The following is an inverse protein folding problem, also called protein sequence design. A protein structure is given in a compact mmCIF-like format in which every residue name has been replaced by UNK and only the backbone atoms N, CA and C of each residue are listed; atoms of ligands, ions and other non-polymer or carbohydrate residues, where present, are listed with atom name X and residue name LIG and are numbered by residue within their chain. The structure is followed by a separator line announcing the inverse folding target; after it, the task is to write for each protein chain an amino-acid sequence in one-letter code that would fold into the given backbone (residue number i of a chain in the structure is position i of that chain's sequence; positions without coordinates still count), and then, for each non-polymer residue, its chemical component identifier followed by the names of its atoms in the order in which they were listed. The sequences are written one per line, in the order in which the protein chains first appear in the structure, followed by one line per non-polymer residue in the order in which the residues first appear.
data_IF_043946683753
#
_entry.id   IF_043946683753
#
_cell.length_a   1.000
_cell.length_b   1.000
_cell.length_c   1.000
_cell.angle_alpha   90.00
_cell.angle_beta   90.00
_cell.angle_gamma   90.00
#
_symmetry.space_group_name_H-M   'P 1'
#
loop_
_entity.id
_entity.type
_entity.pdbx_description
1 polymer ?
#
# COMPACT_ATOMS: atom_id res chain seq x y z
N UNK A 1 6.84 11.24 -33.62
CA UNK A 1 6.74 10.17 -33.41
C UNK A 1 6.45 10.42 -31.43
N UNK A 2 5.78 9.99 -31.02
CA UNK A 2 5.43 9.63 -29.43
C UNK A 2 6.32 8.71 -29.14
N UNK A 3 6.68 9.10 -27.74
CA UNK A 3 7.88 7.77 -27.05
C UNK A 3 7.36 7.12 -26.71
N UNK A 4 5.79 6.90 -26.58
CA UNK A 4 4.82 5.87 -25.68
C UNK A 4 5.21 6.22 -24.19
N UNK A 5 5.92 7.34 -23.80
CA UNK A 5 5.33 7.65 -22.12
C UNK A 5 4.79 8.42 -22.27
N UNK A 6 3.56 8.53 -21.24
CA UNK A 6 2.31 9.02 -20.72
C UNK A 6 2.24 9.78 -19.92
N UNK A 7 1.72 11.01 -19.27
CA UNK A 7 1.49 11.42 -17.79
C UNK A 7 -0.17 10.83 -17.40
N UNK A 8 -0.38 10.53 -16.31
CA UNK A 8 -1.54 9.75 -15.90
C UNK A 8 -1.68 10.69 -14.55
N UNK A 9 -2.57 10.86 -14.00
CA UNK A 9 -3.15 11.29 -12.44
C UNK A 9 -3.82 9.85 -12.13
N UNK A 10 -3.13 9.24 -11.06
CA UNK A 10 -3.64 8.24 -10.63
C UNK A 10 -3.43 7.60 -9.26
N UNK A 11 -3.95 6.58 -8.50
CA UNK A 11 -4.03 6.23 -7.50
C UNK A 11 -2.86 5.01 -7.16
N UNK A 12 -1.74 5.10 -6.38
CA UNK A 12 -0.85 4.32 -6.37
C UNK A 12 -0.70 3.67 -5.22
N UNK A 13 -1.19 2.25 -4.48
CA UNK A 13 -0.74 1.58 -3.44
C UNK A 13 0.35 0.78 -3.95
N UNK A 14 1.30 0.93 -2.84
CA UNK A 14 2.44 0.41 -2.47
C UNK A 14 2.40 -0.43 -1.32
N UNK A 15 3.07 -1.92 -1.17
CA UNK A 15 3.27 -2.64 0.06
C UNK A 15 4.43 -3.52 0.30
N UNK A 16 4.86 -3.81 1.13
CA UNK A 16 6.25 -4.81 1.41
C UNK A 16 6.09 -5.27 2.36
N UNK A 17 6.46 -6.82 2.84
CA UNK A 17 6.20 -6.73 4.13
C UNK A 17 7.71 -6.79 4.71
N UNK A 18 7.21 -6.59 6.41
CA UNK A 18 8.04 -6.10 7.16
C UNK A 18 8.98 -7.16 7.79
N UNK A 19 10.27 -6.90 7.77
CA UNK A 19 11.10 -8.18 8.06
C UNK A 19 11.53 -8.97 7.52
N UNK A 20 11.46 -9.49 6.02
CA UNK A 20 11.05 -10.05 4.79
C UNK A 20 12.69 -10.97 4.96
N UNK A 21 13.62 -10.28 5.03
CA UNK A 21 14.90 -10.48 4.64
C UNK A 21 15.29 -11.43 6.20
N UNK A 22 14.66 -11.08 6.61
CA UNK A 22 15.09 -11.54 8.41
C UNK A 22 14.45 -13.07 8.18
N UNK A 23 13.23 -12.82 8.50
CA UNK A 23 12.52 -14.19 8.03
C UNK A 23 12.64 -15.04 7.10
N UNK A 24 13.26 -15.05 6.35
CA UNK A 24 13.69 -15.94 4.91
C UNK A 24 14.83 -16.35 5.61
N UNK A 25 15.84 -16.05 6.61
CA UNK A 25 17.11 -16.42 7.20
C UNK A 25 17.17 -17.45 7.86
N UNK A 26 15.57 -17.10 8.63
CA UNK A 26 15.32 -17.94 9.88
C UNK A 26 14.40 -19.40 9.34
N UNK A 27 13.35 -19.30 8.58
CA UNK A 27 12.59 -20.28 8.00
C UNK A 27 12.21 -19.64 5.94
N UNK A 28 12.93 -20.10 5.07
CA UNK A 28 13.16 -19.81 3.73
C UNK A 28 11.82 -20.26 3.25
N UNK A 29 11.24 -21.35 3.55
CA UNK A 29 9.91 -22.20 2.99
C UNK A 29 8.89 -21.91 3.61
N UNK A 30 8.75 -21.42 5.25
CA UNK A 30 7.74 -21.05 5.92
C UNK A 30 7.43 -19.52 5.03
N UNK A 31 8.54 -18.85 4.99
CA UNK A 31 8.64 -17.53 4.39
C UNK A 31 7.92 -17.36 3.16
N UNK A 32 8.29 -18.20 2.31
CA UNK A 32 8.04 -18.51 0.61
C UNK A 32 6.64 -18.65 0.80
N UNK A 33 6.11 -19.52 1.62
CA UNK A 33 4.74 -19.98 1.57
C UNK A 33 3.96 -18.83 1.98
N UNK A 34 4.13 -18.08 3.38
CA UNK A 34 3.34 -17.01 3.60
C UNK A 34 3.14 -15.79 2.83
N UNK A 35 4.43 -15.73 1.55
CA UNK A 35 4.22 -14.49 0.76
C UNK A 35 3.38 -14.83 0.18
N UNK A 36 3.62 -15.80 -0.55
CA UNK A 36 2.38 -16.71 -1.67
C UNK A 36 0.91 -16.33 -1.55
N UNK A 37 0.83 -16.76 0.46
CA UNK A 37 -0.47 -17.05 0.48
C UNK A 37 -1.37 -15.25 0.71
N UNK A 38 -0.32 -14.20 0.78
CA UNK A 38 -0.33 -12.76 1.22
C UNK A 38 -1.04 -12.61 -0.10
N UNK A 39 0.25 -12.87 -1.18
CA UNK A 39 0.05 -12.07 -2.28
C UNK A 39 -1.27 -12.25 -3.09
N UNK A 40 -2.21 -13.77 -2.87
CA UNK A 40 -3.06 -14.15 -3.20
C UNK A 40 -4.34 -13.35 -2.57
N UNK A 41 -4.15 -13.31 -1.75
CA UNK A 41 -4.86 -11.95 -0.64
C UNK A 41 -5.13 -10.58 -1.58
N UNK A 42 -3.90 -10.39 -1.59
CA UNK A 42 -3.64 -8.64 -2.48
C UNK A 42 -4.52 -9.05 -4.19
N UNK A 43 -3.85 -10.17 -4.66
CA UNK A 43 -4.47 -10.29 -6.23
C UNK A 43 -6.03 -10.06 -6.26
N UNK A 44 -6.15 -10.97 -5.27
CA UNK A 44 -7.75 -11.39 -5.30
C UNK A 44 -8.84 -10.25 -5.22
N UNK A 45 -8.20 -9.25 -3.68
CA UNK A 45 -8.97 -7.90 -3.20
C UNK A 45 -8.23 -6.44 -4.63
N UNK A 46 -7.33 -6.46 -4.70
CA UNK A 46 -6.72 -5.65 -5.88
C UNK A 46 -7.69 -5.49 -7.11
N UNK A 47 -8.11 -6.86 -7.60
CA UNK A 47 -8.75 -7.23 -9.10
C UNK A 47 -10.49 -6.84 -8.70
N UNK A 48 -10.66 -7.29 -7.21
CA UNK A 48 -12.38 -7.05 -6.87
C UNK A 48 -12.48 -5.78 -6.96
N UNK A 49 -11.49 -4.78 -6.26
CA UNK A 49 -11.63 -2.84 -6.18
C UNK A 49 -10.91 -2.27 -7.28
N UNK A 50 -11.28 -3.02 -8.61
CA UNK A 50 -10.91 -2.64 -9.95
C UNK A 50 -10.13 -2.23 -10.39
N UNK A 51 -8.85 -2.34 -9.57
CA UNK A 51 -7.23 -2.27 -9.38
C UNK A 51 -6.38 -2.98 -10.37
N UNK A 52 -4.95 -3.03 -10.69
CA UNK A 52 -4.47 -3.69 -11.21
C UNK A 52 -3.11 -3.78 -10.94
N UNK A 53 -1.88 -4.75 -10.54
CA UNK A 53 -1.01 -5.05 -9.95
C UNK A 53 -0.30 -4.54 -11.31
N UNK A 54 1.26 -3.73 -10.98
CA UNK A 54 1.63 -3.11 -11.84
C UNK A 54 3.41 -3.33 -11.81
N UNK A 55 3.54 -4.28 -10.78
CA UNK A 55 5.04 -4.51 -10.36
C UNK A 55 5.03 -5.20 -9.29
N UNK A 56 5.66 -6.44 -8.76
CA UNK A 56 5.91 -7.17 -8.01
C UNK A 56 7.75 -7.35 -7.97
N UNK A 57 8.18 -7.25 -6.99
CA UNK A 57 9.65 -7.42 -6.43
C UNK A 57 10.01 -7.26 -5.22
N UNK A 58 10.38 -9.20 -4.99
CA UNK A 58 10.96 -9.82 -3.68
C UNK A 58 9.52 -9.83 -3.07
N UNK A 59 9.55 -9.44 -2.39
CA UNK A 59 8.18 -8.79 -0.97
C UNK A 59 7.55 -7.81 -1.42
N UNK A 60 7.98 -7.04 -2.35
CA UNK A 60 7.36 -5.47 -2.94
C UNK A 60 6.01 -5.55 -3.85
N UNK A 61 5.06 -4.90 -3.57
CA UNK A 61 4.19 -4.61 -4.68
C UNK A 61 3.85 -3.52 -4.86
N UNK A 62 3.15 -3.12 -6.40
CA UNK A 62 2.89 -2.12 -6.52
C UNK A 62 1.27 -2.28 -7.69
N UNK A 63 0.32 -1.45 -6.95
CA UNK A 63 -1.13 -1.64 -7.44
C UNK A 63 -1.19 -0.22 -8.18
N UNK A 64 -2.22 -0.23 -9.23
CA UNK A 64 -3.13 1.22 -9.89
C UNK A 64 -4.56 0.82 -9.50
N UNK A 65 -4.92 1.93 -9.15
CA UNK A 65 -6.60 1.74 -8.81
C UNK A 65 -6.98 3.19 -9.57
N UNK A 66 -8.12 3.09 -10.45
CA UNK A 66 -8.62 4.65 -10.45
C UNK A 66 -9.84 4.91 -10.08
N UNK A 67 -10.22 4.61 -8.87
CA UNK A 67 -10.51 5.09 -7.75
C UNK A 67 -9.90 4.88 -6.19
N UNK A 68 -9.52 6.31 -5.94
CA UNK A 68 -8.61 6.38 -4.68
C UNK A 68 -9.94 5.65 -3.29
N UNK A 69 -10.94 6.01 -3.44
CA UNK A 69 -11.93 5.25 -2.26
C UNK A 69 -11.86 3.62 -2.37
N UNK A 70 -11.31 3.02 -3.47
CA UNK A 70 -11.59 1.67 -3.79
C UNK A 70 -10.22 1.46 -3.59
N UNK A 71 -9.51 1.70 -4.03
CA UNK A 71 -7.48 1.94 -3.15
C UNK A 71 -7.38 1.45 -2.06
N UNK A 72 -7.88 2.16 -0.83
CA UNK A 72 -8.56 2.51 0.52
C UNK A 72 -8.98 1.60 1.09
N UNK A 73 -10.15 1.13 0.54
CA UNK A 73 -11.11 0.10 0.68
C UNK A 73 -10.24 -0.91 0.64
N UNK A 74 -9.89 -1.42 -1.04
CA UNK A 74 -8.69 -2.81 -0.57
C UNK A 74 -7.81 -2.49 0.10
N UNK A 75 -6.65 -1.75 0.39
CA UNK A 75 -5.97 -1.86 1.76
C UNK A 75 -6.60 -2.09 3.38
N UNK A 76 -7.89 -1.56 3.17
CA UNK A 76 -8.24 -1.84 4.50
C UNK A 76 -8.69 -3.40 4.65
N UNK A 77 -9.54 -4.01 3.65
CA UNK A 77 -9.57 -5.65 3.25
C UNK A 77 -8.54 -6.31 3.32
N UNK A 78 -7.56 -5.92 2.79
CA UNK A 78 -6.39 -6.52 2.80
C UNK A 78 -5.95 -7.05 4.51
N UNK A 79 -5.53 -5.57 4.89
CA UNK A 79 -5.05 -6.11 5.98
C UNK A 79 -5.62 -6.62 7.40
N UNK A 80 -7.26 -6.62 6.89
CA UNK A 80 -8.06 -7.36 7.87
C UNK A 80 -7.92 -8.41 7.31
N UNK A 81 -7.97 -9.12 6.52
CA UNK A 81 -7.97 -10.67 6.26
C UNK A 81 -6.55 -10.95 6.32
N UNK A 82 -5.12 -10.51 6.28
CA UNK A 82 -4.34 -10.91 6.90
C UNK A 82 -3.91 -10.86 8.13
N UNK A 83 -4.51 -9.71 8.67
CA UNK A 83 -4.47 -10.35 10.45
C UNK A 83 -5.87 -11.51 10.90
N UNK A 84 -6.76 -11.45 10.16
CA UNK A 84 -7.28 -12.94 10.32
C UNK A 84 -6.25 -14.22 10.00
N UNK A 85 -5.97 -14.41 9.59
CA UNK A 85 -5.30 -15.25 8.84
C UNK A 85 -3.83 -15.48 9.59
N UNK A 86 -3.29 -14.65 10.47
CA UNK A 86 -2.06 -14.32 11.03
C UNK A 86 -2.70 -15.04 12.63
N UNK A 87 -4.00 -15.34 12.78
CA UNK A 87 -4.17 -15.80 14.12
C UNK A 87 -4.50 -17.30 14.06
N UNK A 88 -4.07 -17.85 12.81
CA UNK A 88 -4.29 -19.06 12.51
C UNK A 88 -2.98 -19.57 11.88
N UNK A 89 -2.00 -18.90 11.91
CA UNK A 89 -0.85 -18.99 11.66
C UNK A 89 0.50 -18.39 12.30
N UNK A 90 1.19 -18.74 13.29
CA UNK A 90 2.46 -18.12 13.42
C UNK A 90 3.59 -17.18 12.22
N UNK A 91 3.32 -17.88 11.23
CA UNK A 91 4.09 -17.79 10.15
C UNK A 91 4.13 -16.85 9.19
N UNK A 92 3.14 -15.75 9.32
CA UNK A 92 2.05 -14.96 8.76
C UNK A 92 2.68 -13.99 8.86
N UNK A 93 3.20 -13.10 7.13
CA UNK A 93 4.06 -11.49 7.20
C UNK A 93 2.77 -11.18 7.61
N UNK A 94 3.57 -9.64 8.05
CA UNK A 94 3.03 -8.32 8.13
C UNK A 94 3.48 -7.15 7.07
N UNK A 95 2.46 -6.51 6.70
CA UNK A 95 2.98 -5.58 5.15
C UNK A 95 2.50 -4.56 5.51
N UNK A 96 3.30 -3.66 5.47
CA UNK A 96 3.32 -1.83 5.30
C UNK A 96 2.58 -1.75 3.84
N UNK A 97 1.68 -0.98 4.31
CA UNK A 97 0.76 -0.12 3.16
C UNK A 97 0.69 1.08 2.60
N UNK A 98 1.41 1.95 1.77
CA UNK A 98 0.87 3.40 1.21
C UNK A 98 0.18 3.54 0.35
N UNK A 99 -0.58 4.28 0.41
CA UNK A 99 -1.29 5.11 -0.68
C UNK A 99 -1.50 6.44 -0.95
N UNK A 100 -1.36 6.91 -2.08
CA UNK A 100 -1.08 7.93 -2.42
C UNK A 100 -2.04 8.48 -4.42
N UNK A 101 -2.10 8.99 -4.59
CA UNK A 101 -2.73 9.79 -5.52
C UNK A 101 -1.91 11.05 -6.01
N UNK A 102 -1.88 10.56 -7.36
CA UNK A 102 -0.40 11.64 -7.93
C UNK A 102 0.05 11.30 -9.13
N UNK A 103 0.90 12.17 -9.70
CA UNK A 103 0.91 12.28 -11.07
C UNK A 103 2.35 10.97 -11.52
N UNK A 104 1.97 10.08 -12.44
CA UNK A 104 2.70 9.14 -12.71
C UNK A 104 3.62 9.32 -14.32
N UNK A 105 4.37 8.56 -14.72
CA UNK A 105 4.59 8.38 -15.96
C UNK A 105 4.62 6.67 -16.63
N UNK A 106 3.47 6.73 -17.69
CA UNK A 106 3.32 5.49 -18.33
C UNK A 106 4.22 4.89 -19.02
N UNK A 107 5.45 4.02 -19.06
CA UNK A 107 5.82 3.40 -20.03
C UNK A 107 5.29 1.55 -19.87
N UNK A 108 4.74 1.79 -21.02
CA UNK A 108 3.78 0.20 -20.87
C UNK A 108 2.71 -0.01 -20.37
N UNK A 109 3.70 -1.10 -19.60
CA UNK A 109 2.56 -1.46 -18.50
C UNK A 109 3.03 -0.72 -17.43
N UNK A 110 4.54 -0.18 -17.17
CA UNK A 110 5.22 0.08 -15.79
C UNK A 110 4.38 1.66 -15.76
N UNK A 111 4.66 1.80 -14.34
CA UNK A 111 3.97 3.50 -13.98
C UNK A 111 5.84 3.91 -13.09
N UNK A 112 6.05 5.07 -13.42
CA UNK A 112 7.57 5.68 -12.99
C UNK A 112 7.12 6.61 -12.37
N UNK A 113 7.94 7.41 -11.60
CA UNK A 113 8.14 8.83 -11.34
C UNK A 113 7.47 9.62 -9.54
N UNK A 114 7.56 10.13 -9.18
CA UNK A 114 7.71 10.56 -8.16
C UNK A 114 6.33 10.49 -7.73
N UNK A 115 5.15 10.11 -8.22
CA UNK A 115 3.72 9.67 -7.30
C UNK A 115 4.06 7.88 -6.92
N UNK A 116 4.65 7.22 -7.87
CA UNK A 116 5.35 5.62 -7.36
C UNK A 116 6.26 6.00 -6.40
N UNK A 117 7.40 6.71 -6.12
CA UNK A 117 8.15 7.05 -5.06
C UNK A 117 7.50 7.25 -4.12
N UNK A 118 6.23 8.68 -3.69
CA UNK A 118 5.85 8.95 -2.76
C UNK A 118 4.71 7.45 -2.23
N UNK A 119 4.41 6.83 -3.34
CA UNK A 119 3.54 5.41 -2.54
C UNK A 119 4.46 4.55 -1.76
N UNK A 120 5.36 4.83 -2.30
CA UNK A 120 6.60 3.50 -1.76
C UNK A 120 7.38 4.18 -0.26
N UNK A 121 7.32 5.42 -0.23
CA UNK A 121 8.00 6.49 1.08
C UNK A 121 6.93 6.35 1.98
N UNK A 122 5.43 6.02 1.80
CA UNK A 122 4.45 6.04 2.66
C UNK A 122 4.71 4.91 3.06
N UNK A 123 4.50 4.05 2.02
CA UNK A 123 4.49 2.31 2.71
C UNK A 123 5.75 1.98 3.56
N UNK A 124 7.07 2.57 3.29
CA UNK A 124 7.84 2.43 4.25
C UNK A 124 7.89 2.94 5.65
N UNK A 125 6.79 4.26 5.71
CA UNK A 125 7.10 4.53 6.48
C UNK A 125 5.90 4.21 8.11
N UNK A 126 5.33 3.56 7.42
CA UNK A 126 3.63 2.74 7.79
C UNK A 126 4.37 1.67 8.80
N UNK A 127 3.41 1.64 10.12
CA UNK A 127 3.68 0.02 10.91
C UNK A 127 3.01 -1.20 10.21
N UNK A 128 3.77 -1.95 10.60
CA UNK A 128 3.49 -3.46 10.39
C UNK A 128 2.12 -3.70 10.36
N UNK A 129 1.18 -4.45 9.59
CA UNK A 129 0.00 -4.32 9.14
C UNK A 129 -0.79 -3.40 9.42
N UNK A 130 -0.12 -1.90 9.36
CA UNK A 130 -0.95 -0.46 8.83
C UNK A 130 -0.76 -0.22 7.41
N UNK A 131 -1.29 1.30 7.68
CA UNK A 131 -1.69 1.57 6.19
C UNK A 131 -1.44 3.48 6.39
N UNK A 132 -1.11 3.65 5.57
CA UNK A 132 -0.55 5.81 5.90
C UNK A 132 -1.01 6.09 4.23
N UNK A 133 -1.58 6.97 4.15
CA UNK A 133 -2.33 7.84 2.89
C UNK A 133 -1.79 9.36 3.08
N UNK A 134 -1.53 9.54 1.71
CA UNK A 134 -1.13 10.86 1.99
C UNK A 134 -2.63 11.92 1.93
N UNK A 135 -2.00 12.89 2.00
CA UNK A 135 -3.50 14.62 2.02
C UNK A 135 -4.10 14.28 0.98
N UNK A 136 -3.71 13.95 -0.56
CA UNK A 136 -4.35 14.01 -1.57
C UNK A 136 -5.37 13.05 -1.54
N UNK A 137 -4.89 11.65 -0.79
CA UNK A 137 -5.85 10.64 -0.78
C UNK A 137 -6.97 10.70 0.38
N UNK A 138 -6.16 11.12 1.17
CA UNK A 138 -7.42 11.83 2.46
C UNK A 138 -8.29 13.09 2.14
N UNK A 139 -7.95 13.74 1.40
CA UNK A 139 -8.96 14.81 0.72
C UNK A 139 -10.30 14.14 0.04
N UNK A 140 -10.08 12.81 -0.94
CA UNK A 140 -10.87 12.21 -1.46
C UNK A 140 -11.76 11.26 -0.76
N UNK A 141 -11.44 10.49 0.28
CA UNK A 141 -11.91 9.35 0.70
C UNK A 141 -12.55 10.09 2.13
N UNK A 142 -12.07 10.92 2.90
CA UNK A 142 -12.56 11.52 4.01
C UNK A 142 -13.90 12.01 3.69
N UNK A 143 -15.06 11.56 4.60
CA UNK A 143 -16.20 11.78 4.16
C UNK A 143 -17.57 10.69 3.45
N UNK A 144 -16.18 10.04 2.60
CA UNK A 144 -17.29 8.99 1.70
C UNK A 144 -16.71 7.34 2.84
N UNK A 145 -15.85 7.32 3.17
CA UNK A 145 -15.88 6.00 4.29
C UNK A 145 -15.92 6.32 5.12
N UNK A 146 -17.21 5.23 6.19
CA UNK A 146 -16.61 5.57 7.46
C UNK A 146 -15.25 4.73 8.18
N UNK A 147 -14.26 5.24 7.97
CA UNK A 147 -13.71 5.16 9.18
C UNK A 147 -12.95 6.57 9.57
N UNK A 148 -11.81 5.89 10.05
CA UNK A 148 -11.51 7.37 11.30
C UNK A 148 -9.58 7.15 10.35
N UNK A 149 -9.82 8.33 10.61
CA UNK A 149 -8.08 8.50 10.06
C UNK A 149 -7.30 9.54 11.04
N UNK A 150 -5.83 8.83 11.25
CA UNK A 150 -5.10 9.93 12.07
C UNK A 150 -4.29 10.88 11.78
N UNK A 151 -4.13 11.99 12.07
CA UNK A 151 -3.48 13.07 11.63
C UNK A 151 -2.00 12.71 11.92
N UNK A 152 -1.07 12.36 11.42
CA UNK A 152 0.35 12.27 11.49
C UNK A 152 1.41 13.67 11.61
N UNK A 153 0.93 14.41 10.72
CA UNK A 153 1.57 15.75 10.50
C UNK A 153 1.74 15.67 9.22
N UNK A 154 3.13 16.57 8.94
CA UNK A 154 4.09 16.57 7.78
C UNK A 154 5.09 15.37 8.28
N UNK A 155 5.96 14.89 6.97
CA UNK A 155 6.57 14.34 6.96
C UNK A 155 7.76 14.55 5.63
N UNK A 156 9.29 14.33 5.85
CA UNK A 156 9.95 14.46 5.00
C UNK A 156 10.16 13.16 4.48
N UNK A 157 9.98 12.54 3.76
CA UNK A 157 10.30 11.34 3.19
C UNK A 157 12.10 11.37 2.54
N UNK A 158 13.01 10.36 2.13
CA UNK A 158 14.36 10.52 2.07
C UNK A 158 14.31 11.01 0.80
N UNK A 159 15.07 11.63 0.21
CA UNK A 159 15.59 12.13 -0.92
C UNK A 159 14.26 12.83 -1.61
N UNK A 160 13.25 13.23 -0.73
CA UNK A 160 12.52 14.26 -1.35
C UNK A 160 13.10 15.55 -0.77
N UNK A 161 12.13 16.75 -1.27
CA UNK A 161 12.75 18.04 -0.76
C UNK A 161 11.97 18.66 -0.46
N UNK A 162 10.38 18.22 -0.32
CA UNK A 162 9.21 18.92 0.45
C UNK A 162 8.71 18.32 1.24
N UNK A 163 8.13 18.49 2.27
CA UNK A 163 7.24 17.72 3.44
C UNK A 163 6.28 17.16 2.73
N UNK A 164 5.48 16.17 3.26
CA UNK A 164 4.09 15.53 2.59
C UNK A 164 3.20 15.25 3.86
N UNK A 165 2.06 15.57 4.13
CA UNK A 165 1.08 15.49 5.05
C UNK A 165 0.51 14.03 5.12
N UNK A 166 0.47 13.16 6.12
CA UNK A 166 0.35 11.82 6.37
C UNK A 166 -0.81 12.19 7.08
N UNK A 167 -1.80 10.82 6.73
CA UNK A 167 -2.65 9.97 7.85
C UNK A 167 -2.56 8.95 7.98
N UNK A 168 -2.58 8.26 9.05
CA UNK A 168 -3.25 6.63 8.98
C UNK A 168 -4.34 6.37 9.21
N UNK A 169 -4.62 5.23 8.54
CA UNK A 169 -5.91 4.44 8.91
C UNK A 169 -6.25 3.42 9.63
N UNK A 170 -7.28 4.10 10.31
CA UNK A 170 -7.51 3.08 11.92
C UNK A 170 -8.41 1.89 11.40
N UNK A 171 -7.85 0.51 11.62
CA UNK A 171 -8.21 -0.39 11.47
C UNK A 171 -9.16 -1.31 12.23
N UNK A 172 -9.08 -1.34 13.50
CA UNK A 172 -9.64 -2.06 14.37
C UNK A 172 -11.08 -1.69 14.78
N UNK A 173 -11.31 -0.15 14.32
CA UNK A 173 -13.00 0.40 14.10
C UNK A 173 -13.09 0.56 15.73
N UNK A 174 -12.06 0.39 16.77
CA UNK A 174 -12.37 0.36 18.02
C UNK A 174 -11.46 1.89 18.85
N UNK A 175 -12.53 2.52 19.14
CA UNK A 175 -11.98 3.76 20.05
C UNK A 175 -10.94 3.38 20.52
N UNK A 176 -9.87 4.26 20.94
CA UNK A 176 -9.19 4.02 22.12
C UNK A 176 -9.31 5.04 23.24
N UNK A 177 -9.00 4.80 24.64
CA UNK A 177 -10.01 5.59 25.65
C UNK A 177 -8.80 6.94 25.74
#
# INVERSE_FOLDING_TARGET
MSSGVQRKLTTILAADAEGYSRAMGTDELGTLAALRSAREVFASLIERHGGRIVNTAGDGLIAEFPSVVEAVQCAIEVQRELAGAKKKSDKNLNFRIGVHLGDVLIDGTDLLGEGVNLAARLQTMAEPGGILISQQVYDQVHGKLSIRFDYLGQRRPKNFTEDITVYRVELDGKRRP
#
